data_IF_254418383538
#
_entry.id   IF_254418383538
#
_cell.length_a   1.000
_cell.length_b   1.000
_cell.length_c   1.000
_cell.angle_alpha   90.00
_cell.angle_beta   90.00
_cell.angle_gamma   90.00
#
_symmetry.space_group_name_H-M   'P 1'
#
loop_
_entity.id
_entity.type
_entity.pdbx_description
1 polymer ?
#
# COMPACT_ATOMS: atom_id res chain seq x y z
N UNK A 1 -16.91 -3.42 3.23
CA UNK A 1 -16.21 -5.06 3.05
C UNK A 1 -16.87 -5.96 2.96
N UNK A 2 -16.31 -6.89 2.42
CA UNK A 2 -16.95 -8.22 1.97
C UNK A 2 -17.03 -9.14 3.42
N UNK A 3 -18.05 -9.93 3.84
CA UNK A 3 -18.11 -10.84 4.60
C UNK A 3 -16.35 -11.92 4.49
N UNK A 4 -16.18 -11.75 6.06
CA UNK A 4 -14.94 -12.39 5.91
C UNK A 4 -13.56 -12.28 5.47
N UNK A 5 -13.59 -11.09 5.39
CA UNK A 5 -12.46 -10.03 4.96
C UNK A 5 -12.80 -8.88 5.83
N UNK A 6 -11.07 -8.18 6.36
CA UNK A 6 -10.71 -7.50 7.61
C UNK A 6 -9.89 -6.25 6.71
N UNK A 7 -10.22 -5.33 6.59
CA UNK A 7 -9.46 -3.92 6.03
C UNK A 7 -8.41 -3.56 7.87
N UNK A 8 -6.96 -3.83 7.23
CA UNK A 8 -6.04 -3.17 8.02
C UNK A 8 -5.36 -1.95 8.25
N UNK A 9 -5.75 -1.50 6.95
CA UNK A 9 -4.71 -0.27 6.73
C UNK A 9 -5.22 0.33 5.07
N UNK A 10 -5.22 1.36 4.66
CA UNK A 10 -5.49 2.12 3.54
C UNK A 10 -4.71 3.60 3.26
N UNK A 11 -4.30 3.54 2.09
CA UNK A 11 -4.05 5.09 1.48
C UNK A 11 -4.66 5.66 0.09
N UNK A 12 -4.78 6.49 -0.11
CA UNK A 12 -4.73 7.05 -1.42
C UNK A 12 -3.95 7.40 -2.62
N UNK A 13 -4.02 7.27 -3.99
CA UNK A 13 -2.79 7.46 -4.66
C UNK A 13 -3.75 8.33 -5.36
N UNK A 14 -2.62 9.80 -5.94
CA UNK A 14 -2.89 11.19 -6.61
C UNK A 14 -4.37 11.58 -6.22
N UNK A 15 -3.76 11.91 -4.98
CA UNK A 15 -4.52 13.34 -4.02
C UNK A 15 -4.30 14.63 -4.68
N UNK A 16 -5.65 15.09 -4.82
CA UNK A 16 -5.34 16.34 -5.64
C UNK A 16 -5.84 17.85 -4.68
N UNK A 17 -5.29 18.92 -5.06
CA UNK A 17 -5.53 19.80 -4.15
C UNK A 17 -6.85 20.41 -3.63
N UNK A 18 -8.51 19.46 -4.44
CA UNK A 18 -9.27 19.53 -3.97
C UNK A 18 -9.77 18.33 -2.70
N UNK A 19 -8.85 17.57 -2.45
CA UNK A 19 -9.29 16.54 -2.12
C UNK A 19 -9.55 15.45 -2.42
N UNK A 20 -10.10 15.35 -4.14
CA UNK A 20 -10.33 14.10 -4.44
C UNK A 20 -8.52 13.16 -4.80
N UNK A 21 -9.12 11.97 -5.39
CA UNK A 21 -8.33 11.05 -5.75
C UNK A 21 -8.97 10.02 -6.99
N UNK A 22 -7.88 9.47 -7.37
CA UNK A 22 -8.48 8.86 -8.36
C UNK A 22 -8.26 7.52 -8.15
N UNK A 23 -7.20 6.79 -7.25
CA UNK A 23 -7.06 5.58 -6.43
C UNK A 23 -7.12 5.20 -4.96
N UNK A 24 -7.06 4.25 -4.90
CA UNK A 24 -6.83 3.84 -3.18
C UNK A 24 -6.18 2.75 -3.28
N UNK A 25 -5.45 2.22 -2.43
CA UNK A 25 -4.83 0.83 -1.67
C UNK A 25 -5.61 0.66 -0.52
N UNK A 26 -6.06 -1.06 -0.43
CA UNK A 26 -6.22 -1.29 0.64
C UNK A 26 -5.50 -2.79 1.10
N UNK A 27 -5.10 -2.62 2.44
CA UNK A 27 -4.42 -3.86 2.87
C UNK A 27 -5.39 -4.41 3.90
N UNK A 28 -5.79 -5.90 3.19
CA UNK A 28 -6.66 -7.08 3.29
C UNK A 28 -6.22 -8.07 4.10
N UNK A 29 -6.95 -8.72 4.71
CA UNK A 29 -6.59 -9.91 5.31
C UNK A 29 -8.42 -11.16 4.99
N UNK A 30 -8.27 -12.47 5.06
CA UNK A 30 -8.76 -13.06 5.37
C UNK A 30 -7.93 -13.59 6.73
N UNK A 31 -8.75 -15.15 7.02
CA UNK A 31 -8.41 -15.60 8.56
C UNK A 31 -7.00 -16.73 7.51
N UNK A 32 -6.13 -16.72 6.73
CA UNK A 32 -5.32 -17.62 5.86
C UNK A 32 -4.17 -16.47 5.25
N UNK A 33 -4.47 -15.20 4.78
CA UNK A 33 -3.46 -14.45 3.99
C UNK A 33 -3.70 -13.24 4.28
N UNK A 34 -2.47 -12.76 3.81
CA UNK A 34 -3.28 -10.77 3.76
C UNK A 34 -2.69 -10.68 1.88
N UNK A 35 -3.18 -9.33 1.69
CA UNK A 35 -3.78 -8.88 0.42
C UNK A 35 -3.55 -7.76 0.14
N UNK A 36 -3.02 -7.23 -0.88
CA UNK A 36 -3.27 -5.76 -0.98
C UNK A 36 -3.76 -6.11 -2.32
N UNK A 37 -5.29 -4.61 -2.36
CA UNK A 37 -6.45 -4.02 -3.34
C UNK A 37 -5.90 -3.35 -3.76
N UNK A 38 -5.71 -2.80 -4.88
CA UNK A 38 -5.72 -1.36 -5.89
C UNK A 38 -7.04 -1.27 -6.43
N UNK A 39 -7.78 0.08 -5.59
CA UNK A 39 -9.26 -0.15 -6.03
C UNK A 39 -9.19 1.85 -7.28
N UNK A 40 -10.00 1.77 -7.91
CA UNK A 40 -10.11 2.90 -9.16
C UNK A 40 -11.18 3.77 -8.19
N UNK A 41 -11.53 4.61 -7.90
CA UNK A 41 -11.96 5.57 -7.67
C UNK A 41 -13.33 6.07 -8.61
N UNK A 42 -15.06 5.39 -8.44
CA UNK A 42 -15.92 5.58 -8.84
C UNK A 42 -16.76 7.34 -8.54
N UNK A 43 -15.86 7.86 -7.86
CA UNK A 43 -16.87 9.01 -6.77
C UNK A 43 -17.14 8.63 -5.65
N UNK A 44 -18.10 9.57 -4.96
CA UNK A 44 -18.63 9.47 -3.85
C UNK A 44 -19.99 9.29 -4.32
N UNK A 45 -20.97 8.61 -3.56
CA UNK A 45 -22.37 8.30 -3.01
C UNK A 45 -22.72 9.72 -2.82
N UNK A 46 -23.39 10.39 -3.34
CA UNK A 46 -24.10 11.96 -3.18
C UNK A 46 -25.17 11.45 -1.66
N UNK A 47 -25.52 10.75 -1.46
CA UNK A 47 -26.69 10.93 -0.59
C UNK A 47 -25.84 10.13 0.88
N UNK A 48 -25.02 9.45 1.03
CA UNK A 48 -23.84 9.13 2.07
C UNK A 48 -22.86 9.14 1.82
N UNK A 49 -22.30 9.87 1.37
CA UNK A 49 -21.03 10.21 0.95
C UNK A 49 -19.84 9.66 1.42
N UNK A 50 -20.03 7.91 0.93
CA UNK A 50 -19.57 7.02 1.25
C UNK A 50 -18.42 6.98 -0.36
N UNK A 51 -16.84 6.40 -0.85
CA UNK A 51 -16.37 5.99 -1.71
C UNK A 51 -17.32 4.76 -2.11
N UNK A 52 -17.44 5.37 -3.72
CA UNK A 52 -17.58 3.53 -4.52
C UNK A 52 -16.47 3.68 -5.60
N UNK A 53 -15.91 2.67 -5.23
CA UNK A 53 -14.71 2.33 -5.66
C UNK A 53 -14.60 0.78 -5.93
N UNK A 54 -13.84 0.71 -7.62
CA UNK A 54 -14.48 -0.58 -8.01
C UNK A 54 -12.53 -1.50 -7.81
N UNK A 55 -12.60 -3.17 -7.04
CA UNK A 55 -11.56 -3.65 -7.46
C UNK A 55 -10.79 -3.81 -8.79
N UNK A 56 -9.85 -3.21 -9.29
CA UNK A 56 -8.76 -3.54 -10.40
C UNK A 56 -7.91 -4.73 -10.39
N UNK A 57 -7.04 -4.46 -9.23
CA UNK A 57 -6.40 -5.83 -8.76
C UNK A 57 -6.04 -5.87 -7.47
N UNK A 58 -5.76 -7.51 -7.44
CA UNK A 58 -5.35 -8.04 -5.97
C UNK A 58 -3.81 -8.80 -6.27
N UNK A 59 -3.32 -8.36 -5.24
CA UNK A 59 -2.08 -9.20 -4.68
C UNK A 59 -1.84 -9.54 -3.44
N UNK A 60 -1.86 -11.35 -3.34
CA UNK A 60 -1.58 -11.70 -2.17
C UNK A 60 0.03 -11.70 -1.72
N UNK A 61 -0.12 -11.43 -0.31
CA UNK A 61 0.98 -11.05 0.28
C UNK A 61 1.55 -12.12 1.09
N UNK A 62 3.09 -12.39 0.94
CA UNK A 62 3.47 -13.49 1.54
C UNK A 62 3.07 -13.65 3.40
N UNK A 63 3.22 -14.69 3.80
CA UNK A 63 3.43 -14.55 4.91
C UNK A 63 4.47 -13.68 6.17
N UNK A 64 3.90 -12.83 6.74
CA UNK A 64 5.27 -11.89 7.38
C UNK A 64 5.46 -12.81 8.22
N UNK A 65 7.02 -12.84 8.95
CA UNK A 65 7.65 -13.20 9.90
C UNK A 65 7.51 -11.74 10.91
N UNK A 66 7.85 -12.45 11.95
CA UNK A 66 7.95 -11.55 13.25
C UNK A 66 8.88 -10.07 13.06
N UNK A 67 9.92 -10.72 12.18
CA UNK A 67 11.16 -9.70 12.00
C UNK A 67 10.83 -8.61 10.24
N UNK A 68 8.94 -8.59 10.06
CA UNK A 68 9.11 -8.44 8.75
C UNK A 68 7.37 -7.94 9.04
N UNK A 69 7.83 -6.32 8.63
CA UNK A 69 6.61 -5.43 8.45
C UNK A 69 6.20 -4.54 7.04
N UNK A 70 4.82 -5.53 7.13
CA UNK A 70 4.34 -3.90 5.48
C UNK A 70 4.37 -2.51 5.25
N UNK A 71 4.51 -2.17 4.60
CA UNK A 71 5.17 -0.45 4.10
C UNK A 71 4.43 0.15 2.93
N UNK A 72 3.79 1.04 3.31
CA UNK A 72 3.09 1.73 1.92
C UNK A 72 3.14 3.57 2.26
N UNK A 73 1.93 3.44 2.02
CA UNK A 73 1.51 5.32 2.40
C UNK A 73 2.52 6.39 2.06
N UNK A 74 3.23 6.21 1.29
CA UNK A 74 4.11 7.38 1.09
C UNK A 74 5.55 7.16 1.97
N UNK A 75 5.60 6.22 2.55
CA UNK A 75 7.04 6.22 3.28
C UNK A 75 8.10 5.06 2.83
N UNK A 76 8.00 4.90 1.51
CA UNK A 76 8.80 3.92 0.90
C UNK A 76 8.88 4.75 -0.31
N UNK A 77 10.80 5.52 -0.69
CA UNK A 77 11.67 5.62 -1.16
C UNK A 77 12.10 5.11 -2.28
N UNK A 78 12.46 5.10 -3.44
CA UNK A 78 12.81 4.37 -4.41
C UNK A 78 14.44 5.28 -5.12
N UNK A 79 15.91 4.71 -4.89
CA UNK A 79 16.76 5.41 -5.98
C UNK A 79 16.31 7.15 -4.95
N UNK A 80 16.44 7.28 -3.61
CA UNK A 80 16.54 8.80 -2.91
C UNK A 80 15.12 9.55 -2.89
N UNK A 81 14.28 9.11 -3.87
CA UNK A 81 12.79 9.83 -3.85
C UNK A 81 11.88 9.20 -3.57
N UNK A 82 10.69 9.70 -2.82
CA UNK A 82 10.01 9.70 -2.17
C UNK A 82 8.51 9.04 -2.97
N UNK A 83 8.02 7.97 -3.09
CA UNK A 83 7.05 7.29 -4.01
C UNK A 83 5.94 6.85 -3.60
N UNK A 84 4.86 7.13 -4.05
CA UNK A 84 3.33 6.71 -3.37
C UNK A 84 3.00 5.99 -3.66
N UNK A 85 3.34 5.41 -4.96
CA UNK A 85 3.31 3.87 -5.48
C UNK A 85 3.47 2.77 -4.90
N UNK A 86 4.60 2.74 -4.45
CA UNK A 86 5.76 1.61 -3.87
C UNK A 86 5.13 1.44 -2.45
N UNK A 87 4.85 -0.12 -2.33
CA UNK A 87 4.46 -0.66 -1.30
C UNK A 87 5.51 -2.19 -1.17
N UNK A 88 6.39 -2.27 0.50
CA UNK A 88 7.33 -3.11 0.27
C UNK A 88 7.19 -4.40 1.45
N UNK A 89 7.92 -5.06 1.92
CA UNK A 89 7.76 -5.86 2.79
C UNK A 89 9.33 -5.51 3.31
N UNK A 90 9.64 -4.77 4.32
CA UNK A 90 11.18 -4.75 5.24
C UNK A 90 11.07 -5.14 6.37
N UNK A 91 12.28 -5.30 6.53
CA UNK A 91 13.13 -5.86 8.19
C UNK A 91 11.74 -4.97 9.26
N UNK A 92 11.56 -4.99 10.28
CA UNK A 92 11.15 -4.91 11.05
C UNK A 92 12.13 -3.98 12.62
N UNK A 93 12.82 -3.27 12.08
CA UNK A 93 13.64 -2.64 12.66
C UNK A 93 13.16 -0.87 13.44
N UNK A 94 13.97 -0.51 14.55
CA UNK A 94 13.42 0.71 15.31
C UNK A 94 14.03 1.77 14.92
N UNK A 95 15.47 1.41 13.60
CA UNK A 95 15.90 2.47 12.92
C UNK A 95 14.73 3.29 12.15
N UNK A 96 15.31 4.56 12.13
CA UNK A 96 14.39 5.80 11.08
C UNK A 96 13.95 5.67 9.88
N UNK A 97 15.36 4.55 8.95
CA UNK A 97 14.83 3.71 7.84
C UNK A 97 15.34 2.58 7.93
N UNK A 98 14.34 1.65 7.23
CA UNK A 98 14.64 0.06 7.04
C UNK A 98 14.93 -0.17 5.69
N UNK A 99 15.92 -0.70 5.66
CA UNK A 99 16.87 -0.93 4.25
C UNK A 99 17.04 -2.25 4.10
N UNK A 100 16.69 -3.00 4.88
CA UNK A 100 16.54 -3.83 4.12
C UNK A 100 14.96 -4.42 3.82
N UNK A 101 15.06 -5.13 2.61
CA UNK A 101 13.36 -5.00 1.59
C UNK A 101 13.41 -6.50 1.05
N UNK A 102 12.81 -7.51 1.26
CA UNK A 102 12.37 -8.39 1.27
C UNK A 102 11.56 -9.01 -0.15
N UNK A 103 10.39 -8.08 -0.13
CA UNK A 103 9.78 -8.03 -1.40
C UNK A 103 9.10 -6.01 -1.51
N UNK A 104 9.17 -6.07 -2.86
CA UNK A 104 9.03 -4.54 -3.08
C UNK A 104 7.75 -4.97 -4.35
N UNK A 105 6.41 -4.19 -4.31
CA UNK A 105 5.73 -3.86 -5.81
C UNK A 105 5.47 -2.18 -5.89
N UNK A 106 5.23 -2.21 -7.08
CA UNK A 106 4.58 -0.90 -7.74
C UNK A 106 3.56 -0.98 -8.17
N UNK A 107 2.29 0.39 -8.04
CA UNK A 107 1.07 0.63 -8.44
C UNK A 107 1.69 1.12 -9.87
N UNK A 108 1.21 0.27 -11.02
CA UNK A 108 1.28 1.01 -12.78
C UNK A 108 -0.58 1.63 -12.36
N UNK A 109 -0.56 3.04 -12.29
CA UNK A 109 -2.44 3.66 -12.06
C UNK A 109 -3.09 3.59 -13.30
N UNK A 110 -1.74 3.81 -14.46
CA UNK A 110 -2.49 3.93 -16.38
C UNK A 110 -2.57 2.38 -16.87
N UNK A 111 -2.06 0.93 -16.11
CA UNK A 111 -2.65 0.16 -16.47
C UNK A 111 -3.43 -1.23 -15.13
N UNK A 112 -3.66 -0.27 -14.12
CA UNK A 112 -4.71 -0.51 -13.09
C UNK A 112 -3.90 -2.19 -12.48
N UNK A 113 -2.69 -1.54 -12.51
CA UNK A 113 -1.87 -3.08 -11.84
C UNK A 113 -0.85 -2.54 -10.72
N UNK A 114 -0.54 -3.82 -9.94
CA UNK A 114 0.10 -3.97 -9.11
C UNK A 114 1.59 -4.74 -9.26
N UNK A 115 2.32 -4.60 -9.80
CA UNK A 115 3.52 -5.18 -10.24
C UNK A 115 4.46 -5.40 -9.42
N UNK A 116 5.29 -6.77 -9.17
CA UNK A 116 6.90 -6.94 -8.12
C UNK A 116 7.60 -6.25 -8.68
N UNK A 117 8.30 -5.26 -8.29
CA UNK A 117 9.88 -5.13 -8.34
C UNK A 117 10.93 -5.61 -8.09
N UNK A 118 11.95 -5.60 -8.59
CA UNK A 118 13.37 -5.51 -7.56
C UNK A 118 13.79 -4.86 -6.44
N UNK A 119 13.68 -5.14 -5.53
CA UNK A 119 13.70 -4.58 -4.05
C UNK A 119 15.49 -3.30 -3.98
N UNK A 120 16.35 -3.38 -4.81
CA UNK A 120 17.07 -2.53 -4.97
C UNK A 120 16.66 -0.98 -5.02
N UNK A 121 17.32 -0.59 -4.54
CA UNK A 121 17.28 1.03 -4.14
C UNK A 121 16.40 1.54 -3.49
N UNK A 122 15.63 0.48 -2.75
CA UNK A 122 14.17 0.55 -2.11
C UNK A 122 14.44 1.02 -0.71
N UNK A 123 14.02 1.97 -0.02
CA UNK A 123 14.23 2.11 1.12
C UNK A 123 12.73 2.35 1.88
N UNK A 124 12.44 2.16 3.23
CA UNK A 124 11.22 3.08 3.70
C UNK A 124 11.33 3.60 5.23
N UNK A 125 11.01 4.71 5.09
CA UNK A 125 10.71 5.40 6.53
C UNK A 125 9.84 4.45 7.31
N UNK A 126 10.68 4.74 8.80
CA UNK A 126 10.07 4.07 10.09
C UNK A 126 8.95 5.13 10.88
N UNK A 127 7.32 5.48 10.72
CA UNK A 127 6.87 6.66 11.29
C UNK A 127 7.08 6.66 12.82
N UNK A 128 7.83 5.54 13.21
CA UNK A 128 7.69 5.38 14.41
C UNK A 128 9.30 4.81 15.20
N UNK A 129 10.17 5.09 14.34
CA UNK A 129 11.37 5.31 14.54
C UNK A 129 12.41 6.48 14.76
N UNK A 130 12.88 6.81 16.09
CA UNK A 130 13.92 8.03 15.92
C UNK A 130 13.17 8.66 17.40
N UNK A 131 12.88 8.16 18.11
CA UNK A 131 12.94 8.39 19.63
C UNK A 131 14.05 8.02 20.42
#
# INVERSE_FOLDING_TARGET
MPSGLQGRNGWVLGLQENGDFSYTVSQVSDSHKGMVWLNRSLGHDPATGKLNALVVDVVELPTLSKTQVFMGNHFCFQNGKRNENLMAIAEATNTQYRTKIYHAWKVDRAKEKIKAISTKGIVCENPTGGI
#
